data_IF_501243556893
#
_entry.id   IF_501243556893
#
_cell.length_a   1.000
_cell.length_b   1.000
_cell.length_c   1.000
_cell.angle_alpha   90.00
_cell.angle_beta   90.00
_cell.angle_gamma   90.00
#
_symmetry.space_group_name_H-M   'P 1'
#
loop_
_entity.id
_entity.type
_entity.pdbx_description
1 polymer ?
#
# COMPACT_ATOMS: atom_id res chain seq x y z
N UNK A 1 14.47 26.08 -5.55
CA UNK A 1 15.30 24.85 -3.99
C UNK A 1 14.03 24.68 -3.35
N UNK A 2 13.77 23.03 -3.24
CA UNK A 2 12.53 22.19 -2.95
C UNK A 2 12.47 22.21 -1.66
N UNK A 3 11.54 22.59 -1.00
CA UNK A 3 11.02 22.54 0.36
C UNK A 3 10.76 21.35 0.88
N UNK A 4 11.60 20.80 2.32
CA UNK A 4 10.93 19.70 2.04
C UNK A 4 9.75 19.24 3.72
N UNK A 5 8.58 18.94 3.14
CA UNK A 5 7.43 18.71 3.80
C UNK A 5 7.86 18.64 5.47
N UNK A 6 6.78 19.33 6.10
CA UNK A 6 6.96 18.97 7.36
C UNK A 6 6.90 17.51 7.97
N UNK A 7 5.54 16.84 7.10
CA UNK A 7 5.16 15.92 7.21
C UNK A 7 6.23 14.53 7.24
N UNK A 8 7.55 14.71 6.50
CA UNK A 8 8.38 14.12 6.52
C UNK A 8 9.01 13.97 7.81
N UNK A 9 9.15 15.18 8.58
CA UNK A 9 9.85 15.20 9.56
C UNK A 9 10.01 14.09 10.64
N UNK A 10 9.21 13.46 11.09
CA UNK A 10 9.15 12.21 11.72
C UNK A 10 10.38 11.08 11.75
N UNK A 11 10.69 11.16 10.58
CA UNK A 11 12.43 10.62 10.16
C UNK A 11 13.59 10.66 10.62
N UNK A 12 13.25 12.29 11.48
CA UNK A 12 14.61 12.61 12.16
C UNK A 12 14.63 11.55 13.33
N UNK A 13 13.59 11.02 13.76
CA UNK A 13 13.46 9.89 15.01
C UNK A 13 14.50 8.65 14.67
N UNK A 14 14.59 8.54 13.30
CA UNK A 14 15.15 7.32 12.86
C UNK A 14 16.48 7.20 12.65
N UNK A 15 17.00 6.13 12.57
CA UNK A 15 18.69 6.29 12.61
C UNK A 15 18.75 6.73 10.65
N UNK A 16 19.85 7.65 10.79
CA UNK A 16 19.73 7.76 9.16
C UNK A 16 18.80 8.81 8.80
N UNK A 17 17.82 9.58 9.31
CA UNK A 17 16.76 9.75 8.56
C UNK A 17 16.97 11.09 8.54
N UNK A 18 18.00 11.77 9.48
CA UNK A 18 18.02 13.34 9.63
C UNK A 18 19.17 13.46 8.59
N UNK A 19 20.09 12.48 8.40
CA UNK A 19 20.82 13.24 6.86
C UNK A 19 20.17 12.51 5.14
N UNK A 20 19.19 12.00 5.80
CA UNK A 20 18.21 11.82 4.26
C UNK A 20 17.93 12.75 4.41
N UNK A 21 16.64 13.56 5.36
CA UNK A 21 15.87 14.99 5.48
C UNK A 21 16.89 15.91 4.60
N UNK A 22 18.07 16.06 5.17
CA UNK A 22 18.83 17.19 4.59
C UNK A 22 19.51 16.88 2.93
N UNK A 23 19.72 15.63 2.61
CA UNK A 23 20.22 14.83 1.56
C UNK A 23 18.94 15.71 0.49
N UNK A 24 17.96 15.32 1.05
CA UNK A 24 16.75 15.86 -0.06
C UNK A 24 16.73 16.85 -0.93
N UNK A 25 16.96 17.67 -1.09
CA UNK A 25 17.24 19.02 -2.05
C UNK A 25 18.31 18.76 -3.59
N UNK A 26 19.23 18.43 -2.24
CA UNK A 26 20.62 17.70 -3.33
C UNK A 26 20.17 16.34 -4.33
N UNK A 27 19.27 15.69 -3.74
CA UNK A 27 19.08 14.15 -4.65
C UNK A 27 17.77 14.18 -5.84
N UNK A 28 17.00 15.29 -5.47
CA UNK A 28 15.86 15.83 -6.04
C UNK A 28 16.93 16.70 -7.51
N UNK A 29 17.81 17.32 -6.91
CA UNK A 29 18.40 18.39 -8.03
C UNK A 29 19.07 17.45 -8.96
N UNK A 30 20.03 16.42 -8.31
CA UNK A 30 20.97 15.18 -9.16
C UNK A 30 20.17 14.69 -10.05
N UNK A 31 18.76 14.10 -9.58
CA UNK A 31 17.47 13.89 -10.56
C UNK A 31 16.96 14.30 -11.62
N UNK A 32 16.92 15.40 -11.67
CA UNK A 32 16.34 16.37 -11.93
C UNK A 32 17.15 16.63 -13.28
N UNK A 33 18.91 16.76 -13.40
CA UNK A 33 19.63 16.62 -14.12
C UNK A 33 19.55 15.49 -14.64
N UNK A 34 19.82 14.52 -14.29
CA UNK A 34 19.82 13.24 -14.85
C UNK A 34 19.01 12.78 -15.75
N UNK A 35 18.03 13.00 -15.52
CA UNK A 35 16.60 12.68 -16.03
C UNK A 35 15.80 13.72 -16.73
N UNK A 36 17.09 14.94 -16.81
CA UNK A 36 16.05 15.62 -17.58
C UNK A 36 14.59 16.47 -17.57
N UNK A 37 14.24 16.28 -16.32
CA UNK A 37 13.30 16.48 -15.25
C UNK A 37 12.91 18.52 -14.80
N UNK A 38 11.77 18.87 -15.27
CA UNK A 38 11.33 20.43 -14.38
C UNK A 38 10.12 19.58 -13.47
N UNK A 39 11.27 19.87 -11.94
CA UNK A 39 10.26 19.48 -11.00
C UNK A 39 9.22 20.59 -11.16
N UNK A 40 7.86 20.20 -9.86
CA UNK A 40 7.25 21.09 -9.25
C UNK A 40 7.45 21.26 -7.41
N UNK A 41 5.96 21.81 -7.29
CA UNK A 41 6.62 21.74 -5.58
C UNK A 41 5.95 20.73 -5.26
N UNK A 42 6.64 20.08 -4.22
CA UNK A 42 6.60 18.76 -3.41
C UNK A 42 4.92 18.37 -3.11
N UNK A 43 4.40 17.11 -3.26
CA UNK A 43 3.11 16.79 -2.49
C UNK A 43 3.17 17.02 -1.50
N UNK A 44 2.36 17.75 -0.55
CA UNK A 44 2.25 17.70 0.84
C UNK A 44 1.59 16.99 1.75
N UNK A 45 0.89 15.60 1.27
CA UNK A 45 0.21 14.48 1.58
C UNK A 45 1.33 13.45 1.77
N UNK A 46 2.48 13.57 1.66
CA UNK A 46 3.28 11.90 1.78
C UNK A 46 4.01 12.17 3.19
N UNK A 47 4.04 11.07 3.25
CA UNK A 47 4.64 10.56 5.08
C UNK A 47 5.65 10.09 4.66
N UNK A 48 5.87 9.07 3.44
CA UNK A 48 7.32 8.26 3.60
C UNK A 48 8.60 8.26 2.86
N UNK A 49 7.89 9.37 1.42
CA UNK A 49 8.55 9.60 0.88
C UNK A 49 8.59 10.90 0.29
N UNK A 50 10.03 11.50 -0.21
CA UNK A 50 9.28 13.34 -0.91
C UNK A 50 8.71 12.83 -2.73
N UNK A 51 7.49 13.46 -2.72
CA UNK A 51 7.37 13.45 -4.09
C UNK A 51 7.17 14.26 -4.21
N UNK A 52 7.23 14.22 -5.76
CA UNK A 52 7.70 15.94 -6.82
C UNK A 52 6.71 15.66 -7.97
N UNK A 53 5.85 16.39 -8.60
CA UNK A 53 5.48 16.52 -9.86
C UNK A 53 7.01 16.76 -10.60
N UNK A 54 6.79 16.11 -11.80
CA UNK A 54 8.05 16.04 -12.99
C UNK A 54 7.40 16.58 -14.33
N UNK A 55 8.05 17.08 -15.41
CA UNK A 55 8.07 17.06 -16.46
C UNK A 55 9.15 17.11 -17.29
N UNK A 56 8.87 16.09 -17.88
CA UNK A 56 9.75 15.68 -19.31
C UNK A 56 10.42 16.48 -20.07
N UNK A 57 11.57 16.14 -20.96
CA UNK A 57 11.96 17.32 -21.94
C UNK A 57 10.67 17.24 -23.25
N UNK A 58 9.88 16.23 -23.44
CA UNK A 58 8.93 15.81 -24.31
C UNK A 58 7.54 16.79 -23.91
N UNK A 59 7.47 17.04 -22.72
CA UNK A 59 6.36 17.44 -21.86
C UNK A 59 5.48 16.50 -21.23
N UNK A 60 5.70 15.35 -21.11
CA UNK A 60 5.06 14.14 -20.74
C UNK A 60 5.14 14.52 -19.17
N UNK A 61 4.06 14.18 -17.93
CA UNK A 61 3.90 14.14 -16.45
C UNK A 61 4.46 12.70 -15.87
N UNK A 62 5.22 13.16 -15.11
CA UNK A 62 6.14 12.13 -14.05
C UNK A 62 5.57 12.47 -12.86
N UNK A 63 5.43 12.03 -11.94
CA UNK A 63 6.03 11.82 -10.12
C UNK A 63 7.58 11.43 -10.03
N UNK A 64 8.57 12.35 -9.45
CA UNK A 64 9.61 11.82 -9.00
C UNK A 64 9.23 11.40 -7.42
N UNK A 65 9.80 10.25 -7.07
CA UNK A 65 9.80 9.77 -5.84
C UNK A 65 11.24 9.90 -4.93
N UNK A 66 11.66 10.47 -3.88
CA UNK A 66 12.93 9.93 -3.31
C UNK A 66 12.23 9.36 -1.87
N UNK A 67 13.07 7.75 -1.77
CA UNK A 67 12.57 6.98 -0.98
C UNK A 67 13.64 7.10 0.24
N UNK A 68 12.96 7.01 1.51
CA UNK A 68 14.09 6.97 2.66
C UNK A 68 14.50 5.35 2.53
N UNK A 69 15.71 5.05 2.56
CA UNK A 69 16.31 3.59 2.55
C UNK A 69 15.93 2.69 3.34
N UNK A 70 15.03 1.91 3.68
CA UNK A 70 14.46 0.45 4.40
C UNK A 70 13.88 -0.30 3.60
N UNK A 71 13.47 -0.83 4.55
CA UNK A 71 13.04 -2.14 4.21
C UNK A 71 11.47 -2.21 3.29
N UNK A 72 10.72 -1.51 3.49
CA UNK A 72 9.77 -1.43 2.65
C UNK A 72 9.75 -0.63 1.61
N UNK A 73 10.86 0.12 1.29
CA UNK A 73 10.79 0.58 0.06
C UNK A 73 11.91 0.18 -1.10
N UNK A 74 12.59 -0.89 -0.64
CA UNK A 74 13.94 -1.67 -1.29
C UNK A 74 13.22 -2.38 -2.50
N UNK A 75 11.95 -2.90 -2.21
CA UNK A 75 11.74 -3.53 -4.17
C UNK A 75 10.78 -3.02 -4.62
N UNK A 76 10.44 -1.52 -4.45
CA UNK A 76 9.44 -0.38 -4.86
C UNK A 76 9.53 -0.74 -6.19
N UNK A 77 10.74 -0.63 -6.91
CA UNK A 77 11.16 -0.65 -8.22
C UNK A 77 10.84 -1.82 -9.13
N UNK A 78 11.33 -2.91 -8.23
CA UNK A 78 11.40 -4.61 -8.89
C UNK A 78 9.57 -5.26 -9.05
N UNK A 79 9.07 -4.29 -7.78
CA UNK A 79 7.24 -4.44 -8.31
C UNK A 79 6.49 -3.96 -9.31
N UNK A 80 6.77 -2.45 -9.22
CA UNK A 80 6.13 -1.15 -10.33
C UNK A 80 6.55 -2.03 -11.96
N UNK A 81 8.25 -1.89 -11.81
CA UNK A 81 8.52 -2.91 -13.53
C UNK A 81 7.87 -4.00 -13.65
N UNK A 82 7.43 -4.63 -12.61
CA UNK A 82 6.44 -6.34 -12.71
C UNK A 82 5.21 -5.89 -13.31
N UNK A 83 4.30 -5.00 -12.71
CA UNK A 83 2.89 -4.95 -12.70
C UNK A 83 3.19 -3.91 -14.08
N UNK A 84 4.24 -3.37 -14.72
CA UNK A 84 4.16 -2.55 -15.69
C UNK A 84 2.84 -1.70 -16.36
N UNK A 85 2.27 -1.39 -15.09
CA UNK A 85 0.72 -0.51 -15.74
C UNK A 85 0.22 -1.17 -15.61
N UNK A 86 -0.20 -2.44 -15.17
CA UNK A 86 -1.41 -2.89 -14.63
C UNK A 86 -2.18 -3.24 -13.16
N UNK A 87 -2.85 -2.36 -13.06
CA UNK A 87 -3.44 -1.91 -11.65
C UNK A 87 -2.23 -1.16 -10.43
N UNK A 88 -1.03 -0.52 -11.25
CA UNK A 88 -0.09 0.01 -10.37
C UNK A 88 0.17 1.34 -11.82
N UNK A 89 0.82 2.69 -11.21
CA UNK A 89 1.55 3.45 -11.84
C UNK A 89 2.90 2.89 -12.79
N UNK A 90 2.78 2.97 -14.24
CA UNK A 90 4.10 2.55 -14.82
C UNK A 90 5.63 3.38 -14.33
N UNK A 91 6.43 2.51 -14.03
CA UNK A 91 7.93 3.15 -14.05
C UNK A 91 8.92 3.19 -15.03
N UNK A 92 9.32 4.61 -15.02
CA UNK A 92 9.48 5.11 -16.35
C UNK A 92 11.34 5.02 -16.01
N UNK A 93 11.46 5.67 -14.89
CA UNK A 93 13.37 5.46 -14.61
C UNK A 93 13.53 4.63 -13.25
N UNK A 94 14.60 4.43 -12.73
CA UNK A 94 15.33 4.32 -11.58
C UNK A 94 16.80 4.36 -11.20
N UNK A 95 16.75 4.96 -9.88
CA UNK A 95 17.99 5.07 -9.51
C UNK A 95 17.83 4.39 -7.80
N UNK A 96 18.54 3.55 -8.42
CA UNK A 96 18.94 2.20 -7.14
C UNK A 96 19.70 2.95 -5.55
N UNK A 97 20.84 3.56 -6.44
CA UNK A 97 21.54 4.39 -5.27
C UNK A 97 21.27 5.12 -4.55
N UNK A 98 20.21 5.84 -5.37
CA UNK A 98 19.45 7.35 -4.50
C UNK A 98 18.37 6.80 -3.91
N UNK A 99 18.34 5.70 -4.04
CA UNK A 99 16.26 5.19 -3.97
C UNK A 99 15.48 6.22 -4.33
N UNK A 100 15.62 6.49 -5.69
CA UNK A 100 14.52 7.44 -6.67
C UNK A 100 14.11 6.34 -7.47
N UNK A 101 12.73 6.76 -7.42
CA UNK A 101 11.94 6.51 -8.68
C UNK A 101 11.23 7.70 -10.19
N UNK A 102 11.68 7.73 -10.86
CA UNK A 102 10.72 8.25 -12.12
C UNK A 102 9.34 7.39 -12.08
N UNK A 103 8.39 8.20 -11.55
CA UNK A 103 6.78 6.82 -12.42
C UNK A 103 5.98 7.89 -12.98
N UNK A 104 5.00 7.40 -13.92
CA UNK A 104 3.93 7.71 -14.51
C UNK A 104 3.31 8.57 -13.21
N UNK A 105 2.68 9.66 -13.62
CA UNK A 105 1.86 10.61 -13.69
C UNK A 105 0.19 10.03 -13.51
N UNK A 106 -0.34 9.64 -12.29
CA UNK A 106 -1.72 9.26 -12.36
C UNK A 106 -3.17 10.53 -12.34
N UNK A 107 -3.31 10.91 -13.67
CA UNK A 107 -3.45 12.06 -14.48
C UNK A 107 -4.05 11.72 -15.77
N UNK A 108 -5.41 11.86 -15.96
CA UNK A 108 -6.52 12.64 -15.03
C UNK A 108 -6.88 11.02 -13.80
N UNK A 109 -7.52 10.87 -12.87
CA UNK A 109 -8.14 10.33 -11.70
C UNK A 109 -8.56 10.90 -10.66
N UNK A 110 -9.26 10.34 -10.12
CA UNK A 110 -10.46 10.69 -8.80
C UNK A 110 -9.56 9.55 -7.27
N UNK A 111 -9.82 10.35 -5.96
CA UNK A 111 -8.76 10.23 -5.22
C UNK A 111 -10.00 9.31 -4.70
N UNK A 112 -9.70 7.58 -4.29
CA UNK A 112 -10.27 6.68 -3.49
C UNK A 112 -11.50 7.40 -2.46
N UNK A 113 -11.06 8.24 -1.32
CA UNK A 113 -11.34 8.96 -0.36
C UNK A 113 -12.25 10.47 -0.78
N UNK A 114 -12.66 10.09 -2.13
CA UNK A 114 -13.44 11.34 -2.46
C UNK A 114 -14.79 10.51 -3.12
N UNK A 115 -14.82 9.26 -3.13
CA UNK A 115 -15.62 8.70 -3.65
C UNK A 115 -16.97 8.04 -2.31
N UNK A 116 -17.58 9.01 -2.21
CA UNK A 116 -18.86 8.99 -1.22
C UNK A 116 -19.86 7.58 -1.10
N UNK A 117 -19.56 6.97 -1.84
CA UNK A 117 -20.28 5.88 -1.68
C UNK A 117 -18.99 4.54 -1.35
N UNK A 118 -19.05 3.88 -0.23
CA UNK A 118 -18.67 2.93 0.31
C UNK A 118 -18.14 1.71 -0.51
N UNK A 119 -19.61 1.19 -1.29
CA UNK A 119 -19.65 -0.12 -1.82
C UNK A 119 -18.92 0.07 -3.18
N UNK A 120 -18.92 1.36 -4.04
CA UNK A 120 -18.55 1.66 -4.82
C UNK A 120 -16.77 1.81 -4.62
N UNK A 121 -16.34 2.77 -3.41
CA UNK A 121 -14.92 2.56 -3.21
C UNK A 121 -14.25 1.13 -3.14
N UNK A 122 -14.98 0.23 -2.40
CA UNK A 122 -14.68 -0.61 -1.82
C UNK A 122 -14.68 -2.06 -3.68
N UNK A 123 -15.58 -1.68 -3.81
CA UNK A 123 -15.48 -2.19 -5.38
C UNK A 123 -14.32 -2.10 -6.15
N UNK A 124 -13.85 -0.58 -6.86
CA UNK A 124 -12.90 -0.02 -7.55
C UNK A 124 -11.45 -0.98 -6.44
N UNK A 125 -11.41 -0.50 -4.90
CA UNK A 125 -10.03 -1.09 -4.64
C UNK A 125 -9.94 -2.48 -5.21
N UNK A 126 -11.52 -3.32 -4.31
CA UNK A 126 -11.00 -4.94 -4.92
C UNK A 126 -10.38 -5.11 -6.85
N UNK A 127 -11.10 -4.21 -7.11
CA UNK A 127 -10.56 -4.51 -8.51
C UNK A 127 -9.23 -3.93 -9.26
N UNK A 128 -8.88 -3.66 -8.30
CA UNK A 128 -7.05 -2.94 -8.81
C UNK A 128 -6.41 -4.36 -7.93
N UNK A 129 -6.47 -4.32 -6.46
CA UNK A 129 -6.16 -5.77 -5.81
C UNK A 129 -6.00 -7.18 -6.90
N UNK A 130 -7.24 -6.94 -7.37
CA UNK A 130 -7.22 -8.59 -8.44
C UNK A 130 -6.47 -8.51 -9.55
N UNK A 131 -5.84 -6.86 -10.37
CA UNK A 131 -4.63 -6.99 -10.90
C UNK A 131 -3.22 -6.66 -10.39
N UNK A 132 -3.52 -6.78 -9.32
CA UNK A 132 -1.87 -6.44 -8.64
C UNK A 132 -1.94 -8.02 -8.04
N UNK A 133 -2.87 -8.80 -7.78
CA UNK A 133 -2.25 -10.30 -7.57
C UNK A 133 -2.00 -11.30 -8.76
N UNK A 134 -0.48 -11.26 -8.67
CA UNK A 134 0.05 -12.08 -9.77
C UNK A 134 1.19 -12.95 -9.11
N UNK A 135 1.49 -13.92 -9.91
CA UNK A 135 2.41 -14.87 -9.62
C UNK A 135 3.91 -13.84 -9.70
N UNK A 136 4.77 -13.63 -8.82
CA UNK A 136 5.96 -13.34 -8.66
C UNK A 136 7.02 -13.78 -10.10
N UNK A 137 7.71 -13.25 -10.95
CA UNK A 137 8.19 -13.72 -12.32
C UNK A 137 9.09 -14.91 -11.81
N UNK A 138 9.25 -16.17 -12.19
CA UNK A 138 9.57 -17.82 -12.32
C UNK A 138 11.59 -17.77 -11.39
N UNK A 139 11.83 -16.73 -11.70
CA UNK A 139 13.30 -16.90 -11.30
C UNK A 139 13.87 -15.14 -11.03
N UNK A 140 14.77 -14.99 -10.72
CA UNK A 140 15.78 -13.82 -10.73
C UNK A 140 14.96 -12.41 -9.95
N UNK A 141 13.72 -12.64 -9.22
CA UNK A 141 13.21 -11.62 -8.33
C UNK A 141 13.48 -11.67 -6.42
N UNK A 142 13.95 -10.73 -6.49
CA UNK A 142 14.31 -10.28 -5.03
C UNK A 142 12.67 -10.46 -3.92
N UNK A 143 11.72 -10.40 -4.31
CA UNK A 143 10.86 -10.42 -3.22
C UNK A 143 10.21 -11.29 -2.61
N UNK A 144 10.41 -10.38 -1.12
CA UNK A 144 9.99 -11.24 0.49
C UNK A 144 8.98 -12.68 0.04
N UNK A 145 8.68 -12.93 0.84
CA UNK A 145 8.22 -14.35 0.95
C UNK A 145 6.65 -13.93 1.83
N UNK A 146 5.59 -13.93 1.73
CA UNK A 146 4.98 -13.29 2.32
C UNK A 146 4.45 -14.41 4.02
N UNK A 147 4.41 -15.54 3.59
CA UNK A 147 4.40 -16.85 4.62
C UNK A 147 5.77 -15.92 5.79
N UNK A 148 6.62 -15.76 5.49
CA UNK A 148 7.93 -15.32 6.08
C UNK A 148 7.35 -13.98 6.71
N UNK A 149 7.17 -12.83 6.23
CA UNK A 149 6.36 -12.09 6.55
C UNK A 149 5.62 -11.93 7.90
N UNK A 150 4.50 -12.45 7.46
CA UNK A 150 3.43 -12.88 8.50
C UNK A 150 4.10 -13.84 9.70
N UNK A 151 4.70 -14.28 9.85
CA UNK A 151 5.59 -15.02 10.78
C UNK A 151 5.95 -13.81 11.72
N UNK A 152 6.87 -12.48 11.00
CA UNK A 152 7.40 -11.93 12.07
C UNK A 152 6.06 -10.93 12.53
N UNK A 153 5.10 -10.74 11.63
CA UNK A 153 4.05 -9.47 12.65
C UNK A 153 3.53 -9.71 13.63
N UNK A 154 3.00 -11.04 14.24
CA UNK A 154 3.00 -11.04 15.45
C UNK A 154 3.74 -10.47 16.83
N UNK A 155 5.20 -10.85 16.44
CA UNK A 155 5.95 -10.16 17.78
C UNK A 155 6.26 -8.60 17.07
N UNK A 156 6.21 -7.87 16.08
CA UNK A 156 6.28 -6.41 15.65
C UNK A 156 4.86 -5.95 16.33
N UNK A 157 3.56 -6.68 16.28
CA UNK A 157 2.81 -5.73 17.01
C UNK A 157 2.86 -5.67 18.19
N UNK A 158 2.50 -7.02 18.77
CA UNK A 158 3.15 -6.50 20.30
C UNK A 158 4.01 -5.82 20.54
N UNK A 159 4.73 -5.97 19.95
CA UNK A 159 6.15 -4.80 20.29
C UNK A 159 5.79 -3.56 20.43
N UNK A 160 4.94 -3.46 19.00
CA UNK A 160 4.98 -1.92 19.05
C UNK A 160 3.57 -1.43 20.14
N UNK A 161 2.58 -2.32 19.84
CA UNK A 161 1.49 -2.05 21.03
C UNK A 161 2.18 -1.58 22.74
N UNK A 162 2.95 -2.64 22.83
CA UNK A 162 3.61 -2.03 24.57
C UNK A 162 4.38 -0.70 24.48
N UNK A 163 5.23 -0.33 23.12
CA UNK A 163 6.07 0.64 23.13
C UNK A 163 5.03 1.82 22.89
N UNK A 164 3.89 1.60 22.27
CA UNK A 164 3.06 2.80 22.09
C UNK A 164 2.30 2.69 23.81
N UNK A 165 2.63 2.25 24.38
CA UNK A 165 1.96 2.27 25.90
C UNK A 165 0.11 1.90 25.54
N UNK A 166 -0.08 0.46 24.88
CA UNK A 166 -1.31 -0.04 24.99
C UNK A 166 -2.13 0.87 24.65
N UNK A 167 -2.22 1.52 23.58
CA UNK A 167 -3.15 2.50 23.42
C UNK A 167 -4.70 1.58 22.60
N UNK A 168 -4.83 0.64 22.86
CA UNK A 168 -6.20 -0.22 22.71
C UNK A 168 -6.27 -1.76 22.79
N UNK A 169 -7.25 -2.53 23.02
CA UNK A 169 -7.74 -3.45 24.16
C UNK A 169 -6.52 -4.61 23.19
N UNK A 170 -5.81 -5.65 24.14
CA UNK A 170 -5.43 -6.56 23.96
C UNK A 170 -5.88 -7.54 23.07
N UNK A 171 -7.48 -7.80 23.10
CA UNK A 171 -8.01 -8.62 22.07
C UNK A 171 -7.63 -8.60 20.80
N UNK A 172 -7.67 -7.25 20.64
CA UNK A 172 -7.26 -6.54 19.23
C UNK A 172 -5.76 -7.05 18.56
N UNK A 173 -4.90 -6.88 19.46
CA UNK A 173 -3.60 -7.39 19.07
C UNK A 173 -3.66 -9.16 18.90
N UNK A 174 -4.13 -9.64 19.83
CA UNK A 174 -4.26 -11.32 19.73
C UNK A 174 -4.88 -12.00 18.52
N UNK A 175 -6.31 -11.02 18.26
CA UNK A 175 -6.55 -11.21 16.89
C UNK A 175 -5.89 -11.02 15.54
N UNK A 176 -4.76 -9.98 15.93
CA UNK A 176 -4.35 -9.53 14.45
C UNK A 176 -3.27 -11.07 14.53
N UNK A 177 -2.39 -10.72 15.32
CA UNK A 177 -1.42 -12.02 15.27
C UNK A 177 -2.03 -13.60 15.17
N UNK A 178 -3.33 -13.41 15.41
CA UNK A 178 -4.21 -15.16 14.89
C UNK A 178 -4.21 -15.06 13.26
N UNK A 179 -4.58 -13.81 12.95
CA UNK A 179 -4.77 -13.33 11.20
C UNK A 179 -3.48 -14.00 10.69
N UNK A 180 -2.65 -12.98 11.58
CA UNK A 180 -1.17 -12.93 10.89
C UNK A 180 -0.79 -14.83 10.41
N UNK A 181 -0.43 -15.38 12.11
CA UNK A 181 -0.51 -17.02 11.41
C UNK A 181 -1.28 -17.71 10.08
N UNK A 182 -2.58 -17.81 10.68
CA UNK A 182 -3.46 -18.02 9.77
C UNK A 182 -3.00 -17.58 8.30
N UNK A 183 -2.11 -16.45 7.93
CA UNK A 183 -1.83 -16.15 6.58
C UNK A 183 -0.55 -17.14 6.47
N UNK A 184 0.14 -16.62 7.62
CA UNK A 184 1.36 -17.76 7.07
C UNK A 184 0.99 -19.07 6.88
N UNK A 185 0.33 -19.96 7.37
CA UNK A 185 0.19 -21.49 7.09
C UNK A 185 -0.97 -21.28 6.17
N UNK A 186 -1.78 -20.67 5.43
CA UNK A 186 -2.42 -20.37 4.16
C UNK A 186 -1.03 -20.17 2.55
N UNK A 187 -0.28 -19.94 2.88
CA UNK A 187 1.05 -19.43 1.99
C UNK A 187 1.57 -20.77 1.48
N UNK A 188 1.00 -21.96 1.88
CA UNK A 188 1.89 -23.29 1.44
C UNK A 188 2.07 -23.47 0.27
N UNK A 189 3.77 -23.56 0.03
CA UNK A 189 4.28 -23.37 -0.93
C UNK A 189 3.20 -24.49 -2.14
N UNK A 190 3.36 -22.89 -3.32
CA UNK A 190 2.69 -22.92 -4.72
C UNK A 190 3.66 -24.46 -5.41
N UNK A 191 4.03 -25.83 -4.78
CA UNK A 191 4.72 -26.32 -5.29
C UNK A 191 4.15 -27.96 -4.63
N UNK A 192 3.18 -28.57 -4.65
CA UNK A 192 2.42 -30.17 -4.18
C UNK A 192 1.47 -30.45 -4.28
N UNK A 193 0.94 -30.59 -5.50
CA UNK A 193 -0.20 -31.74 -5.49
C UNK A 193 0.05 -32.76 -4.53
N UNK A 194 -0.52 -32.87 -3.12
CA UNK A 194 -0.52 -33.68 -2.30
C UNK A 194 -0.91 -35.58 -3.02
N UNK A 195 0.21 -36.41 -2.72
CA UNK A 195 -0.35 -37.55 -3.78
C UNK A 195 -1.54 -38.30 -3.60
N UNK A 196 -2.12 -38.72 -4.34
CA UNK A 196 -3.18 -39.73 -3.94
C UNK A 196 -4.41 -38.81 -3.79
N UNK A 197 -5.40 -38.19 -4.27
CA UNK A 197 -6.95 -38.57 -4.56
C UNK A 197 -7.66 -39.40 -5.04
N UNK A 198 -7.82 -40.57 -4.88
CA UNK A 198 -8.25 -42.07 -5.29
C UNK A 198 -9.29 -41.62 -6.34
N UNK A 199 -9.12 -41.65 -7.36
CA UNK A 199 -10.24 -41.82 -8.31
C UNK A 199 -11.36 -40.95 -8.43
N UNK A 200 -11.65 -40.26 -9.38
CA UNK A 200 -12.56 -39.84 -10.09
C UNK A 200 -13.36 -40.63 -10.64
N UNK A 201 -14.43 -41.47 -9.67
CA UNK A 201 -15.99 -41.84 -10.00
C UNK A 201 -16.68 -40.68 -10.48
N UNK A 202 -16.79 -41.01 -11.87
CA UNK A 202 -17.91 -40.20 -12.73
C UNK A 202 -19.51 -40.61 -12.36
N UNK A 203 -19.89 -40.05 -11.63
CA UNK A 203 -21.74 -40.35 -11.67
C UNK A 203 -22.00 -39.46 -12.41
N UNK A 204 -22.52 -39.36 -13.34
CA UNK A 204 -23.64 -38.20 -13.81
C UNK A 204 -24.88 -39.09 -13.58
N UNK A 205 -25.41 -37.83 -13.30
CA UNK A 205 -27.20 -37.76 -12.89
C UNK A 205 -27.59 -37.04 -11.51
N UNK A 206 -28.55 -36.02 -12.09
CA UNK A 206 -29.74 -35.51 -11.47
C UNK A 206 -30.04 -34.17 -10.82
N UNK A 207 -30.55 -33.66 -11.82
CA UNK A 207 -31.27 -32.44 -10.84
C UNK A 207 -31.62 -31.81 -9.42
N UNK A 208 -31.45 -31.47 -8.55
CA UNK A 208 -31.86 -30.86 -7.53
C UNK A 208 -31.36 -29.62 -6.99
N UNK A 209 -32.59 -28.94 -7.10
CA UNK A 209 -32.50 -27.76 -6.83
C UNK A 209 -32.73 -27.19 -5.37
N UNK A 210 -31.86 -26.53 -4.82
CA UNK A 210 -32.46 -26.58 -2.76
C UNK A 210 -32.01 -24.99 -3.12
N UNK A 211 -32.84 -23.80 -2.88
CA UNK A 211 -33.14 -23.09 -1.99
C UNK A 211 -32.32 -23.26 -0.68
N UNK A 212 -31.58 -21.82 -0.38
CA UNK A 212 -31.68 -21.60 1.41
C UNK A 212 -31.62 -20.07 1.62
N UNK A 213 -32.63 -19.38 1.93
CA UNK A 213 -33.01 -18.47 3.01
C UNK A 213 -32.21 -17.37 2.83
N UNK A 214 -32.33 -15.87 2.62
CA UNK A 214 -32.39 -15.14 3.09
C UNK A 214 -33.49 -14.75 4.10
N UNK A 215 -33.24 -14.80 5.50
CA UNK A 215 -33.34 -13.98 6.40
C UNK A 215 -32.57 -14.11 7.56
N UNK A 216 -31.85 -13.20 7.31
CA UNK A 216 -31.28 -12.22 8.85
C UNK A 216 -31.12 -10.99 9.02
N UNK A 217 -31.28 -10.08 7.66
CA UNK A 217 -31.25 -8.67 8.04
C UNK A 217 -32.55 -8.02 8.33
N UNK A 218 -33.51 -7.86 9.49
CA UNK A 218 -34.11 -6.95 9.95
C UNK A 218 -34.43 -7.30 11.74
N UNK A 219 -33.81 -6.50 12.52
CA UNK A 219 -34.03 -6.10 13.97
C UNK A 219 -32.55 -6.22 14.68
N UNK A 220 -32.37 -4.44 14.64
CA UNK A 220 -31.50 -3.71 15.30
C UNK A 220 -31.31 -2.35 14.29
N UNK A 221 -32.27 -1.61 14.41
CA UNK A 221 -32.42 -0.11 14.24
C UNK A 221 -33.56 0.10 14.73
N UNK A 222 -32.96 1.07 16.08
CA UNK A 222 -33.35 2.12 16.83
C UNK A 222 -32.74 2.69 17.65
N UNK A 223 -32.00 3.83 17.16
CA UNK A 223 -31.87 5.14 18.19
C UNK A 223 -31.11 5.17 19.31
N UNK A 224 -29.77 6.49 18.59
CA UNK A 224 -29.38 6.98 18.95
C UNK A 224 -28.72 7.91 18.35
N UNK A 225 -29.26 8.82 18.23
CA UNK A 225 -29.29 10.29 17.67
C UNK A 225 -28.57 11.00 18.83
N UNK A 226 -27.44 11.89 18.82
CA UNK A 226 -26.70 13.58 19.73
C UNK A 226 -25.05 13.61 19.05
N UNK A 227 -25.92 15.24 18.25
CA UNK A 227 -25.14 15.85 18.06
C UNK A 227 -23.73 15.84 17.90
N UNK A 228 -23.14 15.85 16.38
CA UNK A 228 -21.83 16.98 16.22
C UNK A 228 -21.84 18.65 16.51
N UNK A 229 -21.20 19.21 17.43
CA UNK A 229 -20.76 20.42 17.87
C UNK A 229 -19.77 20.67 16.81
N UNK A 230 -20.13 21.64 15.96
CA UNK A 230 -18.86 22.77 15.59
C UNK A 230 -18.48 23.21 15.88
N UNK A 231 -16.80 23.45 16.14
CA UNK A 231 -16.02 24.86 16.52
C UNK A 231 -15.50 25.03 15.56
N UNK A 232 -15.53 26.11 14.65
CA UNK A 232 -14.69 27.01 13.52
C UNK A 232 -13.87 28.32 14.66
N UNK A 233 -12.75 28.54 14.51
CA UNK A 233 -12.12 29.49 14.96
C UNK A 233 -12.62 30.72 13.69
N UNK A 234 -12.42 31.92 15.02
CA UNK A 234 -12.99 33.11 13.96
C UNK A 234 -12.11 34.11 13.08
N UNK A 235 -12.40 34.67 12.26
CA UNK A 235 -12.00 35.51 10.97
C UNK A 235 -11.27 36.84 12.03
N UNK A 236 -10.05 37.00 11.65
CA UNK A 236 -9.72 38.57 12.33
C UNK A 236 -10.00 39.68 11.22
N UNK A 237 -10.83 40.43 11.33
CA UNK A 237 -10.59 41.84 10.60
C UNK A 237 -8.86 42.45 9.91
#
# INVERSE_FOLDING_TARGET
>A
MIEVPERLGWWRDRAGGAAWLESLPRLADECAERWSLRLGEPFGQGNVSLALPARLSDGSRAVLKLNFPEEESEHEADALAHWHGDGAVRLLEVDRQRNALLVERADPGTSLWEVGNDDEATLAAASVLRRLWRRPPSEGHRFRVLATEAERWPVQVHSDWEALGRPFEPRLVDAAAACAHELAGSQSPFGGLPPGSPGKQRLEGEAGAVACNRSQADRRRTGVRRRVAASRPPLVD
#
